data_IF_683641075936
#
_entry.id   IF_683641075936
#
_cell.length_a   1.000
_cell.length_b   1.000
_cell.length_c   1.000
_cell.angle_alpha   90.00
_cell.angle_beta   90.00
_cell.angle_gamma   90.00
#
_symmetry.space_group_name_H-M   'P 1'
#
loop_
_entity.id
_entity.type
_entity.pdbx_description
1 polymer ?
#
# COMPACT_ATOMS: atom_id res chain seq x y z
N UNK A 1 -13.98 11.59 -0.69
CA UNK A 1 -12.58 11.00 -0.51
C UNK A 1 -12.17 9.86 -1.61
N UNK A 2 -11.50 9.47 -1.59
CA UNK A 2 -10.06 8.67 -2.61
C UNK A 2 -9.83 7.22 -1.52
N UNK A 3 -9.87 6.41 -1.49
CA UNK A 3 -8.87 5.18 -0.75
C UNK A 3 -7.85 4.85 -1.89
N UNK A 4 -6.50 4.82 -1.46
CA UNK A 4 -5.44 4.59 -1.79
C UNK A 4 -4.88 3.39 -1.07
N UNK A 5 -4.95 1.77 -1.44
CA UNK A 5 -4.39 0.87 -0.83
C UNK A 5 -2.77 1.07 -1.45
N UNK A 6 -2.20 1.12 -0.24
CA UNK A 6 -0.43 0.54 -0.47
C UNK A 6 -0.39 -0.43 0.01
N UNK A 7 -0.13 -1.93 -0.56
CA UNK A 7 0.68 -3.32 -0.59
C UNK A 7 1.49 -3.47 -0.57
N UNK A 8 2.28 -4.48 0.12
CA UNK A 8 3.69 -5.21 -0.21
C UNK A 8 4.10 -5.71 0.78
N UNK A 9 4.80 -6.50 1.01
CA UNK A 9 5.43 -7.17 2.41
C UNK A 9 6.19 -6.32 3.16
N UNK A 10 6.57 -6.95 4.57
CA UNK A 10 7.23 -6.45 5.57
C UNK A 10 8.48 -6.11 5.14
N UNK A 11 8.87 -4.30 5.22
CA UNK A 11 10.60 -3.90 4.94
C UNK A 11 10.72 -3.85 3.46
N UNK A 12 8.83 -3.97 2.50
CA UNK A 12 9.22 -3.42 0.73
C UNK A 12 9.36 -2.37 0.96
N UNK A 13 9.28 -1.69 1.70
CA UNK A 13 9.63 0.26 1.45
C UNK A 13 8.34 1.13 1.46
N UNK A 14 6.80 0.04 1.91
CA UNK A 14 5.54 0.44 1.94
C UNK A 14 5.24 2.14 2.53
N UNK A 15 6.03 2.31 3.68
CA UNK A 15 5.71 3.82 4.61
C UNK A 15 6.69 4.58 4.17
N UNK A 16 7.70 4.18 2.95
CA UNK A 16 8.69 5.52 2.36
C UNK A 16 8.01 5.70 1.32
N UNK A 17 7.81 4.68 0.40
CA UNK A 17 6.75 5.15 -0.76
C UNK A 17 5.50 6.22 -0.80
N UNK A 18 4.83 6.04 0.71
CA UNK A 18 3.94 6.33 1.14
C UNK A 18 4.26 8.48 2.02
N UNK A 19 5.60 8.15 2.58
CA UNK A 19 5.84 9.32 2.94
C UNK A 19 6.84 10.89 1.38
N UNK A 20 7.03 9.59 0.77
CA UNK A 20 7.15 10.28 -0.61
C UNK A 20 6.27 10.82 -1.37
N UNK A 21 4.99 9.85 -1.10
CA UNK A 21 3.76 10.53 -1.96
C UNK A 21 3.32 11.71 -1.33
N UNK A 22 2.99 11.57 0.13
CA UNK A 22 2.67 12.94 0.83
C UNK A 22 3.44 13.71 0.82
N UNK A 23 4.83 13.58 0.35
CA UNK A 23 5.47 15.41 0.40
C UNK A 23 5.12 16.07 -1.20
N UNK A 24 4.79 15.26 -1.89
CA UNK A 24 4.45 15.60 -3.77
C UNK A 24 3.34 15.97 -3.61
N UNK A 25 2.48 15.63 -2.60
CA UNK A 25 0.83 16.28 -2.87
C UNK A 25 0.57 17.59 -2.13
N UNK A 26 0.00 18.30 -2.73
CA UNK A 26 -1.00 19.50 -1.83
C UNK A 26 -2.29 18.91 -1.44
N UNK A 27 -2.75 17.99 -1.54
CA UNK A 27 -3.75 17.76 -1.11
C UNK A 27 -4.07 17.14 0.45
N UNK A 28 -4.86 17.29 1.35
CA UNK A 28 -5.31 16.32 2.02
C UNK A 28 -5.06 14.93 2.66
N UNK A 29 -3.90 14.18 2.77
CA UNK A 29 -4.20 13.17 3.11
C UNK A 29 -4.23 12.63 5.27
N UNK A 30 -5.02 11.35 4.74
CA UNK A 30 -5.04 11.00 5.93
C UNK A 30 -4.32 9.29 5.69
N UNK A 31 -3.24 8.58 6.89
CA UNK A 31 -2.93 7.82 6.30
C UNK A 31 -3.64 6.42 7.90
N UNK A 32 -3.65 5.49 7.12
CA UNK A 32 -4.57 4.31 8.15
C UNK A 32 -3.20 3.14 7.92
N UNK A 33 -2.57 3.08 9.09
CA UNK A 33 -1.56 1.93 9.33
C UNK A 33 -2.06 1.17 10.10
N UNK A 34 -2.14 -0.56 9.72
CA UNK A 34 -2.49 -1.36 10.11
C UNK A 34 -1.08 -2.19 10.52
N UNK A 35 -0.43 -1.81 11.82
CA UNK A 35 1.03 -2.40 12.06
C UNK A 35 0.92 -3.18 13.33
N UNK A 36 1.08 -4.90 13.63
CA UNK A 36 1.42 -5.52 14.53
C UNK A 36 2.48 -5.39 15.44
N UNK A 37 2.36 -4.40 15.92
CA UNK A 37 3.40 -4.65 16.90
C UNK A 37 4.88 -3.43 17.08
N UNK A 38 4.78 -2.50 18.28
CA UNK A 38 5.53 -1.40 18.08
C UNK A 38 5.78 -0.32 17.29
N UNK A 39 4.97 0.51 18.57
CA UNK A 39 5.04 1.63 18.61
C UNK A 39 5.93 3.09 17.45
N UNK A 40 4.48 3.74 17.66
CA UNK A 40 4.32 4.63 16.64
C UNK A 40 5.72 5.86 16.29
N UNK A 41 6.55 5.44 15.53
CA UNK A 41 7.99 6.30 15.85
C UNK A 41 8.16 6.62 14.40
N UNK A 42 7.48 5.97 13.44
CA UNK A 42 6.99 6.51 12.33
C UNK A 42 5.90 7.50 11.95
N UNK A 43 4.64 7.50 12.72
CA UNK A 43 4.02 8.52 13.05
C UNK A 43 4.40 9.94 13.34
N UNK A 44 4.99 10.61 13.85
CA UNK A 44 5.64 11.60 14.50
C UNK A 44 6.57 11.99 13.78
N UNK A 45 7.06 11.53 12.49
CA UNK A 45 8.49 11.74 11.76
C UNK A 45 7.07 12.31 10.62
N UNK A 46 6.29 11.51 10.31
CA UNK A 46 5.44 12.23 8.75
C UNK A 46 4.86 13.69 9.67
N UNK A 47 4.42 13.65 11.03
CA UNK A 47 3.56 14.70 11.31
C UNK A 47 4.15 16.14 11.24
N UNK A 48 5.85 15.90 11.58
CA UNK A 48 6.18 17.16 11.49
C UNK A 48 6.88 17.41 10.32
N UNK A 49 6.92 16.88 8.93
CA UNK A 49 6.99 17.00 7.61
C UNK A 49 6.17 17.36 6.52
N UNK A 50 4.73 17.41 7.04
CA UNK A 50 3.64 17.58 6.16
C UNK A 50 2.42 17.77 6.50
N UNK A 51 0.81 18.51 5.99
CA UNK A 51 -0.01 18.32 6.58
C UNK A 51 -0.89 17.22 6.90
N UNK A 52 -0.33 15.85 7.02
CA UNK A 52 -0.80 14.76 7.17
C UNK A 52 -1.19 14.30 8.49
N UNK A 53 -2.89 13.50 8.56
CA UNK A 53 -3.05 13.41 9.77
C UNK A 53 -3.21 11.78 9.59
N UNK A 54 -2.15 11.17 10.38
CA UNK A 54 -2.30 10.04 11.10
C UNK A 54 -3.12 9.12 11.67
N UNK A 55 -3.65 8.02 11.20
CA UNK A 55 -4.45 7.59 12.23
C UNK A 55 -4.23 5.83 12.13
N UNK A 56 -3.91 5.62 13.93
CA UNK A 56 -2.86 4.13 14.19
C UNK A 56 -4.24 3.01 14.42
N UNK A 57 -4.62 2.35 14.01
CA UNK A 57 -5.26 1.25 14.38
C UNK A 57 -4.55 0.37 15.53
N UNK A 58 -4.79 0.27 16.90
CA UNK A 58 -3.76 -0.42 17.61
C UNK A 58 -4.47 -1.61 18.24
N UNK A 59 -5.84 -1.73 17.50
CA UNK A 59 -6.78 -2.78 17.89
C UNK A 59 -7.21 -3.80 16.76
N UNK A 60 -6.70 -4.92 16.46
CA UNK A 60 -7.29 -6.05 15.54
C UNK A 60 -6.72 -5.59 14.01
N UNK A 61 -6.56 -7.07 13.46
CA UNK A 61 -5.85 -7.50 12.16
C UNK A 61 -6.84 -6.93 11.30
N UNK A 62 -6.65 -6.00 10.15
CA UNK A 62 -7.95 -5.76 9.28
C UNK A 62 -7.96 -7.15 8.21
N UNK A 63 -6.97 -8.04 8.63
CA UNK A 63 -6.76 -9.12 7.60
C UNK A 63 -8.06 -10.18 7.91
N UNK A 64 -8.59 -10.34 9.80
CA UNK A 64 -9.04 -11.38 10.53
C UNK A 64 -10.20 -11.79 10.98
N UNK A 65 -10.81 -10.92 11.48
CA UNK A 65 -12.19 -10.82 12.38
C UNK A 65 -13.12 -9.92 12.70
N UNK A 66 -12.34 -8.78 12.18
CA UNK A 66 -13.94 -7.76 12.63
C UNK A 66 -13.88 -6.29 11.24
N UNK A 67 -15.07 -6.69 10.43
CA UNK A 67 -15.25 -6.31 9.05
C UNK A 67 -15.86 -5.13 9.46
N UNK A 68 -16.92 -5.27 10.46
CA UNK A 68 -17.33 -4.10 10.65
C UNK A 68 -16.58 -2.66 11.74
N UNK A 69 -15.43 -3.27 12.72
CA UNK A 69 -14.73 -1.65 13.05
C UNK A 69 -14.11 -1.33 12.01
N UNK A 70 -13.16 -2.06 11.16
CA UNK A 70 -12.49 -1.68 10.17
C UNK A 70 -13.44 -0.57 8.82
N UNK A 71 -14.54 -1.21 8.59
CA UNK A 71 -15.53 -0.01 7.73
C UNK A 71 -16.22 1.13 8.51
N UNK A 72 -16.51 1.22 9.94
CA UNK A 72 -16.92 1.81 10.72
C UNK A 72 -15.59 3.08 11.04
N UNK A 73 -14.45 2.40 10.87
CA UNK A 73 -13.24 3.38 11.28
C UNK A 73 -12.83 4.31 9.86
N UNK A 74 -13.03 3.68 8.63
CA UNK A 74 -13.14 4.27 7.62
C UNK A 74 -14.35 5.52 7.37
N UNK A 75 -15.47 5.06 7.61
CA UNK A 75 -16.90 6.21 7.43
C UNK A 75 -16.63 6.92 8.50
N UNK A 76 -16.24 6.67 9.96
CA UNK A 76 -15.51 7.48 10.63
C UNK A 76 -15.03 8.73 10.34
N UNK A 77 -13.75 8.15 10.05
CA UNK A 77 -12.74 9.14 9.16
C UNK A 77 -13.11 10.48 7.86
N UNK A 78 -14.02 9.65 6.95
CA UNK A 78 -14.45 9.92 6.29
C UNK A 78 -15.62 11.39 6.43
N UNK A 79 -16.69 10.84 7.70
CA UNK A 79 -17.43 12.23 7.81
C UNK A 79 -16.82 12.84 8.95
N UNK A 80 -15.85 12.78 9.65
CA UNK A 80 -15.27 13.32 10.64
C UNK A 80 -14.28 14.58 10.18
N UNK A 81 -13.22 14.23 9.32
CA UNK A 81 -12.08 14.48 8.73
C UNK A 81 -12.28 15.08 7.24
N UNK A 82 -13.00 13.83 6.90
CA UNK A 82 -12.84 14.23 5.31
C UNK A 82 -12.05 14.26 4.36
N UNK A 83 -10.70 13.55 4.43
CA UNK A 83 -9.62 13.98 3.73
C UNK A 83 -10.07 14.34 2.46
N UNK A 84 -9.17 14.66 1.23
CA UNK A 84 -9.29 13.80 -0.34
C UNK A 84 -8.41 12.54 -0.41
N UNK A 85 -7.88 12.09 0.32
CA UNK A 85 -7.10 10.75 -0.09
C UNK A 85 -7.24 10.36 1.42
N UNK A 86 -7.31 8.95 1.50
CA UNK A 86 -7.04 7.96 2.74
C UNK A 86 -6.28 6.55 2.10
N UNK A 87 -5.04 6.90 2.84
CA UNK A 87 -3.92 5.66 2.47
C UNK A 87 -3.99 4.69 2.85
N UNK A 88 -4.23 3.35 2.82
CA UNK A 88 -4.42 2.48 3.64
C UNK A 88 -2.85 1.77 3.84
N UNK A 89 -1.92 1.16 4.85
CA UNK A 89 -1.04 1.04 4.38
C UNK A 89 -1.62 -0.54 5.73
N UNK A 90 -1.54 -1.75 4.97
CA UNK A 90 -1.84 -2.94 5.26
C UNK A 90 -0.68 -3.53 6.17
N UNK A 91 -0.92 -4.71 7.05
CA UNK A 91 0.33 -5.49 7.29
C UNK A 91 0.93 -6.27 6.07
N UNK A 92 2.32 -6.37 5.80
CA UNK A 92 2.99 -6.95 5.24
C UNK A 92 2.69 -8.46 4.72
N UNK A 93 1.72 -9.00 5.33
CA UNK A 93 0.94 -10.44 5.00
C UNK A 93 -0.33 -10.59 4.54
N UNK A 94 -0.83 -9.00 4.16
CA UNK A 94 -2.19 -9.23 3.57
C UNK A 94 -2.47 -9.59 2.42
N UNK A 95 -3.70 -10.28 2.37
CA UNK A 95 -3.88 -10.76 1.23
C UNK A 95 -4.90 -9.61 0.66
N UNK A 96 -4.34 -9.14 -0.44
CA UNK A 96 -5.10 -7.63 -1.04
C UNK A 96 -6.63 -7.81 -1.77
N UNK A 97 -6.36 -9.03 -2.32
CA UNK A 97 -7.94 -8.69 -2.94
C UNK A 97 -8.76 -8.81 -1.40
N UNK A 98 -8.54 -9.59 -0.17
CA UNK A 98 -9.43 -9.44 0.71
C UNK A 98 -10.00 -7.95 0.91
N UNK A 99 -8.66 -6.98 1.02
CA UNK A 99 -8.93 -5.88 1.40
C UNK A 99 -9.61 -4.84 0.58
N UNK A 100 -9.32 -5.67 -0.85
CA UNK A 100 -10.40 -4.83 -2.12
C UNK A 100 -12.15 -5.35 -1.92
N UNK A 101 -12.36 -6.53 -1.49
CA UNK A 101 -13.54 -6.66 -1.20
C UNK A 101 -14.16 -6.65 -0.44
N UNK A 102 -13.21 -6.09 0.87
CA UNK A 102 -13.92 -5.85 2.10
C UNK A 102 -14.45 -4.00 1.72
N UNK A 103 -13.17 -3.00 1.50
CA UNK A 103 -13.33 -1.44 0.64
C UNK A 103 -14.52 -1.40 -0.42
N UNK A 104 -14.65 -2.58 -2.00
CA UNK A 104 -15.66 -2.37 -2.54
C UNK A 104 -17.41 -2.52 -1.86
N UNK A 105 -17.40 -2.64 -0.62
CA UNK A 105 -18.98 -2.75 0.30
C UNK A 105 -18.95 -1.47 0.83
N UNK A 106 -17.82 -0.66 0.96
CA UNK A 106 -18.10 0.63 1.72
C UNK A 106 -17.97 1.25 0.45
N UNK A 107 -18.23 1.30 -0.70
CA UNK A 107 -18.27 2.42 -1.85
C UNK A 107 -19.07 3.09 -2.00
N UNK A 108 -19.94 4.29 -1.65
CA UNK A 108 -20.67 4.99 -1.47
C UNK A 108 -20.04 6.61 -2.15
N UNK A 109 -21.30 7.24 -2.36
CA UNK A 109 -21.35 8.46 -3.10
C UNK A 109 -20.07 9.17 -3.00
N UNK A 110 -19.60 9.16 -1.96
CA UNK A 110 -18.33 10.35 -1.26
C UNK A 110 -17.06 9.75 -1.09
N UNK A 111 -17.14 8.46 -1.42
CA UNK A 111 -16.30 7.11 -1.24
C UNK A 111 -15.77 6.56 -2.15
N UNK A 112 -14.57 6.38 -2.78
CA UNK A 112 -13.95 6.15 -4.33
C UNK A 112 -13.13 5.00 -3.28
N UNK A 113 -12.82 3.83 -3.95
CA UNK A 113 -11.71 3.03 -3.89
C UNK A 113 -10.45 3.54 -5.32
N UNK A 114 -9.62 3.23 -5.25
CA UNK A 114 -8.54 4.07 -6.26
C UNK A 114 -7.71 2.90 -6.66
N UNK A 115 -7.54 2.76 -7.65
CA UNK A 115 -6.63 1.38 -8.23
C UNK A 115 -5.09 1.14 -7.30
N UNK A 116 -5.26 -0.44 -6.38
CA UNK A 116 -4.54 -0.77 -5.64
C UNK A 116 -2.85 -0.28 -6.13
N UNK A 117 -2.22 -0.24 -5.38
CA UNK A 117 -0.21 -0.17 -5.28
C UNK A 117 0.10 -1.21 -5.05
N UNK A 118 1.18 -2.24 -5.15
CA UNK A 118 1.72 -3.27 -4.12
C UNK A 118 3.42 -2.56 -4.49
N UNK A 119 3.80 -2.45 -3.42
CA UNK A 119 5.53 -2.38 -3.35
C UNK A 119 6.03 -3.65 -3.38
N UNK A 120 7.24 -3.62 -4.22
CA UNK A 120 7.99 -5.59 -3.74
C UNK A 120 9.30 -4.92 -3.86
N UNK A 121 9.77 -5.47 -3.05
CA UNK A 121 11.33 -5.21 -2.82
C UNK A 121 12.13 -6.49 -3.79
N UNK A 122 12.61 -6.20 -4.50
CA UNK A 122 13.14 -6.41 -5.65
C UNK A 122 14.42 -7.42 -5.67
N UNK A 123 14.90 -7.61 -3.89
CA UNK A 123 15.91 -8.11 -3.45
C UNK A 123 15.42 -9.40 -3.18
N UNK A 124 14.29 -9.55 -2.57
CA UNK A 124 13.34 -10.07 -1.58
C UNK A 124 12.27 -10.91 -2.27
N UNK A 125 12.49 -11.17 -3.81
CA UNK A 125 11.37 -12.17 -4.68
C UNK A 125 11.53 -13.48 -3.99
N UNK A 126 12.58 -14.26 -4.09
CA UNK A 126 13.28 -15.21 -4.10
C UNK A 126 12.49 -15.95 -2.57
N UNK A 127 13.21 -15.18 -1.58
CA UNK A 127 12.34 -15.81 -0.55
C UNK A 127 11.04 -15.34 -0.32
N UNK A 128 9.97 -14.40 -0.75
CA UNK A 128 8.45 -14.25 -0.73
C UNK A 128 8.07 -15.38 -1.68
N UNK A 129 8.83 -15.63 -2.51
CA UNK A 129 8.04 -17.24 -3.62
C UNK A 129 7.80 -18.37 -2.55
N UNK A 130 9.30 -18.38 -2.23
CA UNK A 130 9.21 -19.99 -1.35
C UNK A 130 8.72 -19.38 0.16
N UNK A 131 8.56 -18.47 0.96
CA UNK A 131 7.94 -18.81 2.45
C UNK A 131 6.50 -18.41 2.06
N UNK A 132 5.88 -17.22 1.52
CA UNK A 132 4.42 -17.16 1.28
C UNK A 132 4.39 -16.90 -0.23
N UNK A 133 3.88 -17.91 -0.89
CA UNK A 133 3.47 -17.77 -2.32
C UNK A 133 2.45 -17.51 -2.46
N UNK A 134 1.29 -17.72 -1.79
CA UNK A 134 -0.39 -17.24 -2.29
C UNK A 134 -0.31 -15.75 -1.83
N UNK A 135 0.26 -14.75 -0.81
CA UNK A 135 0.44 -13.69 -0.44
C UNK A 135 1.37 -12.55 -1.47
N UNK A 136 2.02 -13.63 -1.77
CA UNK A 136 2.44 -12.85 -3.25
C UNK A 136 2.41 -12.71 -4.85
N UNK A 137 1.40 -14.06 -4.73
CA UNK A 137 1.14 -13.99 -6.04
C UNK A 137 0.09 -13.35 -5.96
N UNK A 138 -1.19 -13.29 -4.86
CA UNK A 138 -2.47 -12.44 -4.60
C UNK A 138 -2.03 -10.66 -4.65
N UNK A 139 -0.90 -10.12 -4.08
CA UNK A 139 -0.59 -8.81 -3.91
C UNK A 139 -0.11 -8.16 -5.84
N UNK A 140 0.28 -9.29 -6.49
CA UNK A 140 0.88 -9.04 -7.98
C UNK A 140 -0.66 -9.23 -8.68
N UNK A 141 -1.29 -9.92 -8.14
CA UNK A 141 -2.67 -10.46 -9.05
C UNK A 141 -3.68 -9.18 -9.63
N UNK A 142 -3.91 -8.82 -7.82
CA UNK A 142 -4.69 -8.11 -7.56
C UNK A 142 -3.96 -6.29 -7.41
N UNK A 143 -3.28 -5.98 -8.27
CA UNK A 143 -2.08 -4.78 -8.24
C UNK A 143 -2.89 -4.13 -9.45
N UNK A 144 -3.10 -2.99 -10.00
CA UNK A 144 -2.93 -2.25 -11.19
C UNK A 144 -1.62 -1.59 -11.07
N UNK A 145 -0.97 -1.29 -10.14
CA UNK A 145 0.62 -0.91 -10.29
C UNK A 145 1.46 -1.26 -9.30
N UNK A 146 2.70 -2.12 -9.79
CA UNK A 146 3.49 -2.62 -8.83
C UNK A 146 4.78 -2.05 -9.31
N UNK A 147 4.91 -1.50 -8.13
CA UNK A 147 6.44 -0.54 -7.67
C UNK A 147 7.44 -1.61 -7.14
N UNK A 148 8.53 -1.93 -7.74
CA UNK A 148 9.96 -1.89 -7.35
C UNK A 148 10.65 -1.45 -6.56
N UNK A 149 11.41 -1.51 -5.23
CA UNK A 149 12.21 -1.08 -4.24
C UNK A 149 13.50 -1.95 -4.21
N UNK A 150 14.24 -0.85 -4.21
CA UNK A 150 15.61 -1.43 -3.88
C UNK A 150 15.89 -1.96 -5.29
N UNK A 151 15.91 -1.18 -6.17
CA UNK A 151 16.55 -1.81 -7.89
C UNK A 151 17.78 -0.53 -8.30
N UNK A 152 18.06 0.10 -7.16
CA UNK A 152 19.25 1.23 -7.65
C UNK A 152 20.36 0.87 -7.62
N UNK A 153 20.70 -0.75 -7.45
CA UNK A 153 21.76 -1.52 -7.97
C UNK A 153 21.75 -2.47 -9.13
N UNK A 154 20.35 -2.75 -9.34
CA UNK A 154 20.13 -4.08 -10.47
C UNK A 154 20.46 -3.37 -12.17
N UNK A 155 21.18 -4.47 -12.54
CA UNK A 155 21.38 -3.91 -14.21
C UNK A 155 19.88 -4.14 -14.89
N UNK A 156 19.79 -3.20 -16.20
CA UNK A 156 18.41 -3.68 -17.11
C UNK A 156 17.91 -5.19 -17.39
N UNK A 157 18.60 -6.05 -17.60
CA UNK A 157 18.98 -7.17 -17.56
C UNK A 157 17.66 -7.95 -16.19
N UNK A 158 18.21 -7.95 -15.11
CA UNK A 158 17.56 -7.97 -14.50
C UNK A 158 16.36 -7.52 -13.87
N UNK A 159 16.09 -6.41 -14.10
CA UNK A 159 14.85 -5.69 -14.09
C UNK A 159 14.01 -5.97 -14.87
N UNK A 160 14.52 -6.43 -16.24
CA UNK A 160 13.52 -7.09 -17.76
C UNK A 160 12.87 -8.14 -16.95
N UNK A 161 13.92 -9.23 -16.23
CA UNK A 161 13.41 -10.66 -15.83
C UNK A 161 12.20 -10.45 -14.76
N UNK A 162 12.05 -9.15 -13.51
CA UNK A 162 11.45 -8.95 -12.68
C UNK A 162 10.21 -8.40 -13.37
N UNK A 163 10.24 -7.69 -14.36
CA UNK A 163 9.06 -7.20 -15.46
C UNK A 163 8.54 -8.29 -15.94
N UNK A 164 8.84 -9.27 -16.53
CA UNK A 164 8.61 -10.32 -17.03
C UNK A 164 7.56 -11.13 -16.15
N UNK A 165 8.40 -11.44 -15.37
CA UNK A 165 7.87 -12.43 -13.96
C UNK A 165 6.67 -11.79 -13.42
N UNK A 166 6.45 -10.41 -13.13
CA UNK A 166 5.11 -9.88 -12.89
C UNK A 166 4.00 -10.35 -13.97
N UNK A 167 4.70 -9.68 -15.12
CA UNK A 167 3.36 -9.75 -16.49
C UNK A 167 3.35 -10.99 -16.83
N UNK A 168 3.61 -12.14 -16.48
CA UNK A 168 3.02 -13.81 -16.36
C UNK A 168 2.19 -14.08 -15.17
N UNK A 169 1.88 -13.01 -14.18
CA UNK A 169 1.16 -13.56 -12.85
C UNK A 169 -0.24 -12.07 -13.49
N UNK A 170 0.38 -10.87 -13.21
CA UNK A 170 -1.01 -10.13 -13.95
C UNK A 170 -0.61 -8.98 -15.31
N UNK A 171 -0.69 -9.48 -16.35
CA UNK A 171 -0.50 -9.04 -17.71
C UNK A 171 -0.66 -7.35 -17.73
N UNK A 172 -1.88 -7.01 -17.00
CA UNK A 172 -2.62 -5.76 -17.11
C UNK A 172 -1.69 -4.74 -16.23
N UNK A 173 -1.16 -5.44 -15.25
CA UNK A 173 -0.22 -4.51 -14.13
C UNK A 173 0.63 -3.54 -14.76
N UNK A 174 0.44 -1.91 -14.25
CA UNK A 174 2.03 -1.15 -14.85
C UNK A 174 3.19 -1.62 -14.00
N UNK A 175 3.46 -1.77 -14.26
CA UNK A 175 5.09 -2.21 -13.68
C UNK A 175 6.37 -1.24 -13.95
N UNK A 176 6.28 -0.26 -12.40
CA UNK A 176 7.72 0.50 -12.11
C UNK A 176 8.93 0.03 -11.72
N UNK A 177 9.85 -0.19 -12.53
CA UNK A 177 11.27 -0.57 -11.86
C UNK A 177 12.51 0.53 -11.40
N UNK A 178 12.25 1.93 -11.82
CA UNK A 178 12.83 3.12 -11.38
C UNK A 178 12.35 3.50 -10.21
N UNK A 179 13.58 3.98 -9.76
CA UNK A 179 13.19 4.42 -8.24
C UNK A 179 11.99 4.95 -7.94
N UNK A 180 11.05 5.28 -7.63
CA UNK A 180 9.81 6.42 -7.35
C UNK A 180 10.48 7.53 -6.95
N UNK A 181 11.25 8.03 -6.18
CA UNK A 181 11.59 9.62 -6.14
C UNK A 181 12.08 10.08 -7.32
N UNK A 182 12.27 9.35 -8.90
CA UNK A 182 13.01 9.74 -9.95
C UNK A 182 11.69 9.99 -10.49
N UNK A 183 10.59 9.80 -10.01
CA UNK A 183 9.16 9.96 -11.13
C UNK A 183 9.09 11.20 -11.39
N UNK A 184 8.64 11.70 -12.60
CA UNK A 184 7.89 13.12 -12.57
C UNK A 184 6.52 13.14 -11.88
N UNK A 185 6.28 14.54 -11.21
CA UNK A 185 5.09 15.21 -10.36
C UNK A 185 3.66 14.21 -11.49
#
# INVERSE_FOLDING_TARGET
>A
MKILIVSGFLGAGKTTFIKELAKRTKKEIAIFENEYGTSGVDGDILKEATNVNIWELTEGCICCSVKGDFAASILTIANTVNPDYLVIEPTGVAMLSNLIANLSQIEYEHIRLMAPISIVDALSIERYKNEFPEIYKDQIEFADTLVFSKTENLANEEKDKLNLEVSEINPNCKIITDHYSTLPD
#
